data_IF_598492263225
#
_entry.id   IF_598492263225
#
_cell.length_a   1.000
_cell.length_b   1.000
_cell.length_c   1.000
_cell.angle_alpha   90.00
_cell.angle_beta   90.00
_cell.angle_gamma   90.00
#
_symmetry.space_group_name_H-M   'P 1'
#
loop_
_entity.id
_entity.type
_entity.pdbx_description
1 polymer ?
#
# COMPACT_ATOMS: atom_id res chain seq x y z
N UNK A 1 -1.63 -0.71 -5.23
CA UNK A 1 -2.78 -0.21 -4.56
C UNK A 1 -3.85 -0.52 -5.44
N UNK A 2 -5.19 -0.27 -4.74
CA UNK A 2 -6.79 0.09 -5.19
C UNK A 2 -6.79 -1.22 -6.56
N UNK A 3 -6.48 -1.99 -6.80
CA UNK A 3 -6.39 -3.21 -7.65
C UNK A 3 -7.12 -4.42 -7.19
N UNK A 4 -8.33 -4.40 -8.26
CA UNK A 4 -8.63 -5.65 -7.46
C UNK A 4 -8.19 -6.58 -7.12
N UNK A 5 -8.84 -7.66 -6.49
CA UNK A 5 -8.02 -8.74 -5.68
C UNK A 5 -6.00 -8.36 -5.23
N UNK A 6 -5.91 -7.68 -5.18
CA UNK A 6 -4.89 -7.11 -4.54
C UNK A 6 -4.93 -6.26 -2.98
N UNK A 7 -3.85 -6.40 -2.16
CA UNK A 7 -4.14 -6.13 -0.73
C UNK A 7 -3.07 -5.97 -0.09
N UNK A 8 -2.79 -5.19 0.54
CA UNK A 8 -1.59 -4.49 1.70
C UNK A 8 -0.78 -6.21 2.21
N UNK A 9 -1.38 -7.17 2.04
CA UNK A 9 -1.07 -8.51 2.83
C UNK A 9 0.03 -8.83 1.11
N UNK A 10 -0.80 -8.94 0.01
CA UNK A 10 -0.41 -9.39 -1.32
C UNK A 10 1.07 -8.23 -1.42
N UNK A 11 0.95 -7.24 -1.56
CA UNK A 11 2.26 -6.11 -1.59
C UNK A 11 3.54 -6.62 -0.84
N UNK A 12 3.25 -6.81 0.84
CA UNK A 12 4.51 -7.31 1.60
C UNK A 12 4.74 -8.77 0.73
N UNK A 13 3.86 -9.33 0.57
CA UNK A 13 4.03 -11.37 -0.13
C UNK A 13 5.01 -10.98 -1.05
N UNK A 14 4.71 -10.05 -2.03
CA UNK A 14 5.58 -10.13 -2.71
C UNK A 14 7.12 -9.95 -2.73
N UNK A 15 7.45 -9.18 -2.04
CA UNK A 15 8.82 -9.09 -1.48
C UNK A 15 9.37 -10.33 -0.38
N UNK A 16 8.46 -10.88 0.49
CA UNK A 16 8.93 -12.20 1.84
C UNK A 16 9.14 -13.09 0.73
N UNK A 17 8.29 -13.43 -0.48
CA UNK A 17 8.26 -14.87 -1.48
C UNK A 17 9.59 -14.78 -2.31
N UNK A 18 10.24 -13.24 -2.39
CA UNK A 18 11.10 -13.66 -3.42
C UNK A 18 12.42 -13.92 -2.57
N UNK A 19 12.18 -13.56 -1.22
CA UNK A 19 13.33 -13.65 -0.24
C UNK A 19 14.48 -13.21 0.11
N UNK A 20 14.04 -11.77 -0.98
CA UNK A 20 14.70 -10.66 -0.91
C UNK A 20 15.75 -10.02 0.44
N UNK A 21 17.14 -9.60 0.13
CA UNK A 21 17.65 -9.08 1.54
C UNK A 21 17.50 -7.86 1.75
N UNK A 22 17.62 -7.18 0.68
CA UNK A 22 17.98 -5.46 0.71
C UNK A 22 16.35 -4.74 0.20
N UNK A 23 16.49 -3.54 0.56
CA UNK A 23 15.26 -2.73 0.27
C UNK A 23 15.25 -1.57 0.67
N UNK A 24 15.22 -0.79 -0.34
CA UNK A 24 14.78 0.45 -1.00
C UNK A 24 13.16 1.55 -0.87
N UNK A 25 13.14 1.64 0.51
CA UNK A 25 11.84 2.18 0.61
C UNK A 25 11.76 3.54 0.12
N UNK A 26 10.78 4.05 -0.22
CA UNK A 26 11.10 5.20 -0.74
C UNK A 26 8.99 6.04 -0.99
N UNK A 27 8.86 7.09 -0.59
CA UNK A 27 7.08 8.03 -0.13
C UNK A 27 7.41 9.45 -1.21
N UNK A 28 6.60 8.76 -1.68
CA UNK A 28 5.79 10.53 -3.03
C UNK A 28 5.62 11.63 -2.03
N UNK A 29 6.40 12.47 -2.23
CA UNK A 29 5.21 13.85 -1.25
C UNK A 29 3.96 14.49 -2.04
N UNK A 30 2.91 14.68 -1.09
CA UNK A 30 1.85 15.41 -1.77
C UNK A 30 0.91 14.11 -2.89
N UNK A 31 1.49 13.19 -3.00
CA UNK A 31 0.81 12.06 -4.13
C UNK A 31 -0.51 12.35 -5.05
N UNK A 32 -1.45 12.66 -4.37
CA UNK A 32 -2.79 12.92 -4.92
C UNK A 32 -3.05 14.46 -5.22
N UNK A 33 -2.37 15.47 -4.80
CA UNK A 33 -2.68 16.98 -4.78
C UNK A 33 -1.77 17.05 -6.10
N UNK A 34 -0.57 16.29 -5.88
CA UNK A 34 0.19 16.78 -7.38
C UNK A 34 -0.57 15.87 -8.23
N UNK A 35 -1.12 15.33 -8.32
CA UNK A 35 -1.83 14.98 -9.94
C UNK A 35 -2.88 15.97 -10.26
N UNK A 36 -2.78 16.56 -11.10
CA UNK A 36 -3.81 17.56 -11.75
C UNK A 36 -4.34 16.90 -12.87
N UNK A 37 -5.53 17.66 -13.52
CA UNK A 37 -6.59 17.43 -14.34
C UNK A 37 -5.44 17.23 -15.76
N UNK A 38 -4.81 18.05 -16.02
CA UNK A 38 -3.56 17.99 -17.01
C UNK A 38 -3.07 16.26 -16.91
N UNK A 39 -2.54 16.35 -16.10
CA UNK A 39 -1.46 15.08 -15.81
C UNK A 39 -2.58 13.57 -16.14
N UNK A 40 -4.21 14.03 -15.70
CA UNK A 40 -4.77 13.04 -15.87
C UNK A 40 -5.40 12.84 -17.49
N UNK A 41 -5.66 13.89 -17.87
CA UNK A 41 -5.89 14.19 -19.50
C UNK A 41 -4.79 13.42 -20.76
N UNK A 42 -3.47 13.58 -20.27
CA UNK A 42 -2.14 13.48 -20.62
C UNK A 42 -2.01 11.76 -20.23
N UNK A 43 -2.55 11.29 -19.79
CA UNK A 43 -2.60 9.94 -19.17
C UNK A 43 -3.58 9.42 -20.29
N UNK A 44 -4.59 9.85 -20.20
CA UNK A 44 -5.52 9.51 -21.19
C UNK A 44 -5.59 9.22 -22.43
N UNK A 45 -4.81 10.54 -23.40
CA UNK A 45 -4.51 10.34 -23.99
C UNK A 45 -3.40 9.20 -24.78
N UNK A 46 -2.57 9.10 -24.17
CA UNK A 46 -1.27 8.25 -23.91
C UNK A 46 -1.82 6.71 -23.91
N UNK A 47 -3.28 6.69 -23.63
CA UNK A 47 -3.47 5.12 -23.01
C UNK A 47 -4.26 4.86 -23.70
N UNK A 48 -4.93 5.75 -24.65
CA UNK A 48 -6.69 5.70 -24.78
C UNK A 48 -6.97 4.66 -25.53
N UNK A 49 -5.66 3.73 -26.16
CA UNK A 49 -5.89 2.87 -27.51
C UNK A 49 -6.45 1.43 -26.18
N UNK A 50 -6.08 1.76 -24.71
CA UNK A 50 -6.39 0.40 -23.74
C UNK A 50 -7.97 0.92 -23.30
N UNK A 51 -8.35 1.62 -23.80
CA UNK A 51 -9.30 2.10 -22.84
C UNK A 51 -11.17 1.52 -23.97
N UNK A 52 -11.50 0.70 -23.46
CA UNK A 52 -12.83 0.13 -23.77
C UNK A 52 -13.88 1.16 -24.24
N UNK A 53 -13.95 2.23 -24.44
CA UNK A 53 -14.94 3.11 -24.33
C UNK A 53 -14.95 3.99 -25.95
N UNK A 54 -16.37 4.27 -26.24
CA UNK A 54 -16.21 5.00 -27.77
C UNK A 54 -15.66 5.86 -27.58
N UNK A 55 -14.70 6.89 -28.85
CA UNK A 55 -14.01 7.60 -28.93
C UNK A 55 -14.91 9.03 -29.06
N UNK A 56 -16.18 8.80 -29.20
CA UNK A 56 -16.70 9.76 -29.90
C UNK A 56 -17.36 10.69 -28.53
N UNK A 57 -17.55 9.92 -27.48
CA UNK A 57 -17.67 10.39 -26.04
C UNK A 57 -16.85 11.38 -25.31
N UNK A 58 -15.08 11.12 -26.03
CA UNK A 58 -14.05 11.25 -25.51
C UNK A 58 -14.01 12.92 -24.51
N UNK A 59 -14.62 13.39 -25.19
CA UNK A 59 -14.98 14.77 -24.84
C UNK A 59 -15.30 14.88 -23.64
N UNK A 60 -16.58 14.89 -24.11
CA UNK A 60 -18.15 14.86 -22.66
C UNK A 60 -17.64 13.44 -21.22
N UNK A 61 -16.76 13.01 -21.57
CA UNK A 61 -16.22 12.02 -20.48
C UNK A 61 -15.08 12.72 -19.51
N UNK A 62 -13.98 13.55 -20.36
CA UNK A 62 -13.30 14.06 -19.75
C UNK A 62 -13.14 14.97 -19.11
N UNK A 63 -14.43 15.97 -19.82
CA UNK A 63 -15.61 17.07 -18.86
C UNK A 63 -16.06 16.67 -17.81
N UNK A 64 -16.75 15.67 -17.94
CA UNK A 64 -17.41 15.03 -16.79
C UNK A 64 -16.47 14.53 -15.18
N UNK A 65 -15.45 13.90 -15.73
CA UNK A 65 -14.32 13.36 -15.32
C UNK A 65 -13.92 14.53 -14.49
N UNK A 66 -13.46 16.14 -15.33
CA UNK A 66 -13.21 17.09 -14.59
C UNK A 66 -13.71 17.70 -13.44
N UNK A 67 -14.94 17.55 -14.31
CA UNK A 67 -15.77 18.71 -12.88
C UNK A 67 -16.22 17.68 -11.60
N UNK A 68 -16.27 16.25 -11.82
CA UNK A 68 -16.65 15.28 -10.21
C UNK A 68 -15.90 14.77 -9.64
N UNK A 69 -14.50 14.89 -10.46
CA UNK A 69 -12.88 14.12 -9.71
C UNK A 69 -12.00 14.96 -9.18
N UNK A 70 -12.06 16.30 -9.70
CA UNK A 70 -11.04 17.03 -9.49
C UNK A 70 -11.37 18.28 -8.80
N UNK A 71 -10.71 18.88 -8.01
CA UNK A 71 -11.50 20.38 -6.77
C UNK A 71 -10.89 21.49 -7.94
N UNK A 72 -11.18 22.28 -7.52
CA UNK A 72 -11.19 23.72 -8.46
C UNK A 72 -10.05 24.62 -8.48
N UNK A 73 -8.87 23.78 -7.81
CA UNK A 73 -7.27 24.28 -8.12
C UNK A 73 -7.17 22.91 -9.11
N UNK A 74 -8.35 22.49 -9.75
CA UNK A 74 -7.76 21.41 -10.46
C UNK A 74 -6.93 19.97 -9.93
N UNK A 75 -6.55 19.81 -8.93
CA UNK A 75 -5.93 18.99 -7.89
C UNK A 75 -7.12 17.56 -7.72
N UNK A 76 -6.39 16.34 -7.64
CA UNK A 76 -6.79 15.11 -7.15
C UNK A 76 -7.18 15.12 -5.87
N UNK A 77 -8.51 15.33 -4.99
CA UNK A 77 -8.68 15.46 -3.75
C UNK A 77 -8.02 13.92 -3.47
N UNK A 78 -7.90 14.31 -1.58
CA UNK A 78 -8.36 13.15 -1.08
C UNK A 78 -9.16 12.81 -0.44
N UNK A 79 -9.54 11.71 -0.24
CA UNK A 79 -10.62 10.88 0.39
C UNK A 79 -12.49 10.91 -0.66
N UNK A 80 -11.81 11.16 -1.60
CA UNK A 80 -12.94 10.78 -3.02
C UNK A 80 -12.41 9.31 -3.75
N UNK A 81 -13.66 8.80 -3.71
CA UNK A 81 -13.81 7.46 -4.11
C UNK A 81 -13.12 7.35 -5.42
N UNK A 82 -12.89 8.40 -6.37
CA UNK A 82 -12.76 7.77 -7.91
C UNK A 82 -10.76 8.44 -7.50
N UNK A 83 -10.45 9.06 -6.62
CA UNK A 83 -9.11 9.90 -6.42
C UNK A 83 -8.03 8.46 -6.42
N UNK A 84 -8.51 6.93 -5.56
CA UNK A 84 -7.28 6.05 -6.09
C UNK A 84 -6.94 5.79 -7.14
N UNK A 85 -8.21 5.16 -8.12
CA UNK A 85 -8.26 5.17 -9.12
C UNK A 85 -7.64 5.85 -10.30
N UNK A 86 -7.69 7.05 -10.58
CA UNK A 86 -7.36 8.39 -11.19
C UNK A 86 -5.52 8.27 -11.06
N UNK A 87 -5.28 8.23 -9.43
CA UNK A 87 -4.02 8.25 -9.20
C UNK A 87 -3.25 7.24 -9.67
N UNK A 88 -3.70 6.12 -9.35
CA UNK A 88 -2.67 4.63 -10.14
C UNK A 88 -3.02 4.73 -11.86
N UNK A 89 -4.04 5.33 -12.23
CA UNK A 89 -3.70 5.55 -13.93
C UNK A 89 -3.09 6.41 -14.48
N UNK A 90 -2.71 7.80 -13.71
CA UNK A 90 -1.89 8.88 -13.94
C UNK A 90 -0.42 7.87 -13.59
N UNK A 91 -0.09 7.75 -12.67
CA UNK A 91 1.35 7.22 -11.99
C UNK A 91 1.71 5.80 -12.90
N UNK A 92 0.68 5.40 -13.91
CA UNK A 92 1.34 4.03 -14.84
C UNK A 92 2.59 4.35 -15.72
N UNK A 93 2.69 5.44 -16.13
CA UNK A 93 3.38 5.53 -16.74
C UNK A 93 4.95 6.18 -15.66
N UNK A 94 5.08 6.60 -14.87
CA UNK A 94 6.24 6.09 -14.23
C UNK A 94 6.41 5.06 -13.47
N UNK A 95 5.51 3.37 -13.71
CA UNK A 95 5.38 2.64 -12.77
C UNK A 95 6.20 1.68 -14.33
N UNK A 96 5.83 2.24 -15.33
CA UNK A 96 6.69 1.16 -16.46
C UNK A 96 7.93 2.03 -16.78
N UNK A 97 8.10 3.30 -16.59
CA UNK A 97 9.35 3.82 -16.93
C UNK A 97 10.48 3.69 -15.82
N UNK A 98 10.32 3.28 -14.44
CA UNK A 98 10.68 3.08 -13.59
C UNK A 98 10.82 1.23 -13.49
N UNK A 99 10.23 0.58 -13.77
CA UNK A 99 10.39 -1.32 -14.47
C UNK A 99 11.41 -1.22 -15.32
N UNK A 100 11.53 0.12 -16.22
CA UNK A 100 12.44 0.02 -17.23
C UNK A 100 13.69 0.07 -16.87
N UNK A 101 13.79 1.09 -16.12
CA UNK A 101 15.07 1.60 -15.71
C UNK A 101 16.05 0.03 -14.74
N UNK A 102 14.84 0.06 -13.43
CA UNK A 102 15.10 -1.17 -12.75
C UNK A 102 16.09 -2.53 -13.45
N UNK A 103 14.91 -2.34 -14.37
CA UNK A 103 15.38 -3.94 -15.51
C UNK A 103 17.07 -3.53 -16.01
N UNK A 104 17.22 -2.30 -16.64
CA UNK A 104 18.48 -1.95 -17.12
C UNK A 104 19.21 -2.15 -16.26
N UNK A 105 19.49 -1.99 -14.99
CA UNK A 105 20.51 -1.96 -13.93
C UNK A 105 21.19 -3.64 -14.15
N UNK A 106 22.39 -4.03 -13.97
CA UNK A 106 22.97 -5.43 -14.38
C UNK A 106 22.57 -5.75 -13.04
N UNK A 107 22.56 -7.27 -13.07
CA UNK A 107 21.94 -8.44 -11.95
C UNK A 107 21.54 -7.87 -11.15
N UNK A 108 20.22 -7.30 -11.20
CA UNK A 108 19.99 -6.59 -10.06
C UNK A 108 18.74 -7.14 -9.77
N UNK A 109 17.97 -8.19 -10.63
CA UNK A 109 16.76 -8.95 -9.96
C UNK A 109 15.64 -8.65 -9.00
N UNK A 110 15.01 -7.04 -9.36
CA UNK A 110 14.36 -6.00 -8.07
C UNK A 110 12.95 -7.08 -7.63
N UNK A 111 11.96 -6.83 -7.09
CA UNK A 111 10.51 -6.82 -7.00
C UNK A 111 10.52 -5.25 -6.53
N UNK A 112 9.33 -4.73 -7.60
CA UNK A 112 9.27 -3.17 -6.95
C UNK A 112 7.66 -3.55 -7.11
N UNK A 113 7.14 -2.97 -5.97
CA UNK A 113 5.59 -2.56 -5.93
C UNK A 113 5.40 -1.05 -5.13
N UNK A 114 4.68 -0.46 -5.85
CA UNK A 114 3.75 0.58 -5.31
C UNK A 114 2.31 0.17 -4.43
N UNK A 115 1.83 1.32 -3.41
CA UNK A 115 0.85 1.54 -2.87
C UNK A 115 0.81 3.09 -2.50
N UNK A 116 -0.13 3.27 -3.24
CA UNK A 116 -0.25 4.85 -3.78
C UNK A 116 1.48 5.94 -3.74
N UNK A 117 1.15 6.34 -2.60
CA UNK A 117 2.77 7.06 -2.77
C UNK A 117 3.86 6.59 -2.54
N UNK A 118 3.94 4.96 -1.21
CA UNK A 118 4.68 4.11 -0.80
C UNK A 118 5.52 3.54 -2.24
N UNK A 119 6.35 3.84 -2.56
CA UNK A 119 7.17 2.57 -3.17
C UNK A 119 8.04 1.85 -2.45
N UNK A 120 8.59 0.24 -2.81
CA UNK A 120 9.37 -0.69 -2.11
C UNK A 120 9.99 -1.44 -3.42
N UNK A 121 11.38 -1.32 -3.05
CA UNK A 121 12.24 -2.36 -4.18
C UNK A 121 12.72 -2.94 -3.24
N UNK A 122 12.91 -4.24 -3.53
CA UNK A 122 14.07 -5.28 -2.65
C UNK A 122 14.50 -6.20 -4.03
N UNK A 123 15.38 -6.71 -3.55
CA UNK A 123 16.83 -7.45 -4.40
C UNK A 123 17.19 -8.27 -3.61
N UNK A 124 18.62 -9.03 -4.19
CA UNK A 124 19.32 -10.10 -3.39
C UNK A 124 20.71 -9.20 -3.87
N UNK A 125 20.54 -8.46 -4.01
CA UNK A 125 21.81 -7.71 -4.72
C UNK A 125 22.13 -6.57 -3.81
N UNK A 126 23.66 -6.85 -3.02
CA UNK A 126 24.37 -5.82 -1.53
C UNK A 126 24.79 -4.70 -2.91
N UNK A 127 24.67 -3.25 -1.97
CA UNK A 127 25.38 -2.52 -2.47
C UNK A 127 24.62 -1.44 -3.71
N UNK A 128 23.44 -2.21 -4.21
CA UNK A 128 22.75 -1.35 -5.45
C UNK A 128 21.87 -0.14 -4.87
N UNK A 129 21.28 0.04 -3.77
CA UNK A 129 20.49 1.22 -3.30
C UNK A 129 20.99 2.77 -4.02
N UNK A 130 22.20 2.84 -4.19
CA UNK A 130 22.18 4.07 -5.06
C UNK A 130 21.55 4.19 -6.76
N UNK A 131 21.93 3.16 -7.02
CA UNK A 131 21.63 2.69 -8.36
C UNK A 131 20.00 2.70 -8.57
N UNK A 132 19.33 2.25 -7.57
CA UNK A 132 17.63 1.97 -7.29
C UNK A 132 16.86 3.19 -7.39
N UNK A 133 17.77 4.17 -6.31
CA UNK A 133 17.17 5.49 -5.92
C UNK A 133 17.52 6.66 -7.37
N UNK A 134 18.37 6.18 -8.04
CA UNK A 134 18.93 6.94 -9.17
C UNK A 134 17.26 6.56 -10.28
N UNK A 135 18.13 5.61 -9.99
CA UNK A 135 16.45 4.89 -11.06
C UNK A 135 14.80 5.32 -10.52
N UNK A 136 15.09 5.59 -9.55
CA UNK A 136 13.48 6.34 -9.45
C UNK A 136 13.46 7.67 -9.41
N UNK A 137 14.63 8.31 -9.32
CA UNK A 137 14.56 10.12 -9.53
C UNK A 137 14.64 10.31 -11.24
N UNK A 138 15.47 9.08 -11.45
CA UNK A 138 15.57 9.74 -13.76
C UNK A 138 13.63 8.94 -14.35
N UNK A 139 13.16 7.94 -12.92
CA UNK A 139 12.05 8.14 -13.56
C UNK A 139 10.99 9.01 -13.39
N UNK A 140 11.01 9.94 -12.38
CA UNK A 140 10.13 10.94 -11.91
C UNK A 140 11.04 12.43 -12.58
N UNK A 141 11.59 12.35 -13.75
CA UNK A 141 11.90 13.49 -14.50
C UNK A 141 11.49 13.39 -15.61
N UNK A 142 11.22 12.04 -15.92
CA UNK A 142 10.58 11.79 -17.69
C UNK A 142 9.17 11.68 -17.29
N UNK A 143 8.44 12.14 -16.64
CA UNK A 143 6.70 11.55 -16.59
C UNK A 143 5.93 12.72 -16.07
N UNK A 144 5.16 13.27 -16.39
CA UNK A 144 4.23 13.76 -15.55
C UNK A 144 3.21 13.17 -14.92
N UNK A 145 2.64 13.44 -13.87
CA UNK A 145 3.09 14.24 -13.11
C UNK A 145 4.76 14.41 -12.56
N UNK A 146 5.33 15.40 -12.48
CA UNK A 146 7.08 15.19 -11.94
C UNK A 146 6.37 15.11 -10.67
N UNK A 147 6.36 14.14 -10.33
CA UNK A 147 6.45 13.52 -8.47
C UNK A 147 8.02 13.75 -7.89
N UNK A 148 7.39 14.09 -6.52
CA UNK A 148 8.65 14.96 -5.21
C UNK A 148 8.62 14.15 -4.50
N UNK A 149 10.16 13.21 -4.31
CA UNK A 149 10.12 12.02 -2.96
C UNK A 149 10.54 12.88 -1.60
N UNK A 150 9.58 12.54 -0.84
CA UNK A 150 10.08 12.91 0.48
C UNK A 150 11.32 12.07 0.99
N UNK A 151 12.33 13.06 0.89
CA UNK A 151 13.75 13.02 1.39
C UNK A 151 14.04 12.51 2.90
N UNK A 152 13.17 12.61 3.58
CA UNK A 152 12.99 12.29 5.24
C UNK A 152 12.20 10.79 5.59
N UNK A 153 12.26 10.49 4.47
CA UNK A 153 11.40 8.98 4.60
C UNK A 153 11.91 7.87 3.38
N UNK A 154 12.87 8.10 3.49
CA UNK A 154 14.02 6.98 2.44
C UNK A 154 14.25 6.59 3.38
N UNK A 155 14.06 4.75 3.29
CA UNK A 155 14.58 4.29 4.41
C UNK A 155 15.34 3.07 3.33
N UNK A 156 16.65 2.55 3.61
CA UNK A 156 17.06 1.28 3.41
C UNK A 156 17.85 0.59 4.09
N UNK A 157 17.24 -0.55 4.10
CA UNK A 157 17.26 -1.73 5.03
C UNK A 157 17.72 -3.07 4.37
N UNK A 158 18.25 -3.63 5.16
CA UNK A 158 18.41 -5.28 4.91
C UNK A 158 17.81 -5.96 5.98
N UNK A 159 17.53 -7.01 5.40
CA UNK A 159 16.66 -8.61 6.12
C UNK A 159 17.25 -8.72 7.58
N UNK A 160 18.72 -9.08 7.43
CA UNK A 160 19.29 -9.43 8.61
C UNK A 160 19.44 -7.75 9.26
N UNK A 161 19.45 -6.80 9.68
CA UNK A 161 19.25 -5.34 10.31
C UNK A 161 18.07 -5.32 10.66
N UNK A 162 17.37 -6.55 10.93
CA UNK A 162 15.86 -5.36 11.45
C UNK A 162 14.67 -6.27 10.56
N UNK A 163 13.43 -5.19 10.79
CA UNK A 163 12.39 -6.05 10.36
C UNK A 163 11.97 -4.93 9.34
N UNK A 164 11.57 -5.51 7.98
CA UNK A 164 11.17 -4.30 6.98
C UNK A 164 9.28 -4.04 7.08
N UNK A 165 8.94 -3.02 7.28
CA UNK A 165 7.56 -2.79 7.31
C UNK A 165 7.11 -2.19 5.68
N UNK A 166 6.68 -2.68 5.58
CA UNK A 166 5.88 -3.01 3.86
C UNK A 166 4.46 -2.74 4.47
N UNK A 167 3.60 -1.14 3.77
CA UNK A 167 2.51 -0.90 3.96
C UNK A 167 1.50 -1.29 5.24
N UNK A 168 2.43 -0.88 6.27
CA UNK A 168 1.70 -1.36 7.59
C UNK A 168 2.53 -2.40 9.02
N UNK A 169 2.57 -3.84 7.29
CA UNK A 169 3.40 -4.73 7.78
C UNK A 169 3.90 -5.44 7.94
N UNK A 170 4.40 -6.32 8.97
CA UNK A 170 6.27 -6.57 9.07
C UNK A 170 6.82 -7.97 8.45
N UNK A 171 7.43 -7.82 7.17
CA UNK A 171 8.72 -9.00 6.79
C UNK A 171 9.81 -9.39 8.02
N UNK A 172 9.84 -10.30 8.50
CA UNK A 172 10.51 -10.77 9.34
C UNK A 172 12.26 -11.54 8.53
N UNK A 173 12.94 -11.43 9.38
CA UNK A 173 14.36 -12.17 8.57
C UNK A 173 14.49 -13.46 8.14
N UNK A 174 13.24 -14.13 8.28
CA UNK A 174 13.14 -15.28 8.02
C UNK A 174 11.53 -14.96 6.53
N UNK A 175 11.45 -14.43 6.59
CA UNK A 175 10.57 -13.61 5.29
C UNK A 175 9.43 -14.49 5.63
N UNK A 176 8.56 -14.48 6.95
CA UNK A 176 6.99 -14.27 7.28
C UNK A 176 6.59 -12.81 7.09
N UNK A 177 5.35 -12.66 7.18
CA UNK A 177 4.77 -11.20 6.73
C UNK A 177 4.12 -11.57 7.93
N UNK A 178 3.98 -10.30 9.02
CA UNK A 178 2.80 -10.65 10.09
C UNK A 178 2.70 -9.11 10.35
N UNK A 179 2.00 -8.94 11.44
CA UNK A 179 1.57 -7.60 12.19
C UNK A 179 2.28 -6.74 12.29
N UNK A 180 2.56 -5.46 12.51
CA UNK A 180 3.36 -4.66 13.23
C UNK A 180 3.34 -4.97 14.68
N UNK A 181 4.17 -4.60 15.61
CA UNK A 181 4.37 -5.23 17.70
C UNK A 181 3.40 -4.12 17.99
N UNK A 182 2.99 -2.79 17.58
CA UNK A 182 2.25 -2.11 18.06
C UNK A 182 0.96 -2.73 18.17
N UNK A 183 0.21 -2.78 16.37
CA UNK A 183 -0.90 -3.23 16.09
C UNK A 183 -1.45 -4.85 17.27
N UNK A 184 -0.23 -6.13 17.28
CA UNK A 184 0.00 -7.25 18.14
C UNK A 184 -0.20 -6.70 19.60
N UNK A 185 -0.12 -5.49 20.14
CA UNK A 185 0.08 -5.40 21.79
C UNK A 185 -1.22 -4.37 21.75
N UNK A 186 -1.53 -3.44 21.16
CA UNK A 186 -2.83 -3.13 20.78
C UNK A 186 -4.08 -4.06 21.02
N UNK A 187 -3.96 -5.54 20.37
CA UNK A 187 -5.37 -6.28 19.91
C UNK A 187 -4.82 -7.03 21.96
N UNK A 188 -3.90 -7.43 22.36
CA UNK A 188 -3.43 -7.92 23.50
C UNK A 188 -3.94 -7.55 24.54
N UNK A 189 -3.66 -5.66 24.26
CA UNK A 189 -4.37 -5.06 25.72
C UNK A 189 -5.71 -5.29 26.06
N UNK A 190 -6.87 -5.26 24.31
CA UNK A 190 -7.58 -5.36 24.25
C UNK A 190 -8.70 -6.34 24.53
N UNK A 191 -7.69 -7.42 24.38
CA UNK A 191 -8.46 -9.04 24.92
C UNK A 191 -8.07 -8.95 25.95
N UNK A 192 -6.80 -8.97 27.04
CA UNK A 192 -7.13 -8.40 28.18
C UNK A 192 -7.92 -7.48 29.24
N UNK A 193 -8.35 -6.24 28.69
CA UNK A 193 -9.31 -5.64 29.25
C UNK A 193 -10.74 -6.05 29.62
N UNK A 194 -10.72 -6.78 28.04
CA UNK A 194 -12.46 -7.58 27.82
C UNK A 194 -12.16 -8.87 28.81
N UNK A 195 -11.19 -9.64 29.33
CA UNK A 195 -10.86 -10.57 30.34
C UNK A 195 -11.05 -10.35 31.75
N UNK A 196 -10.72 -9.03 32.05
CA UNK A 196 -11.14 -8.59 33.35
C UNK A 196 -12.60 -8.07 33.25
N UNK A 197 -13.23 -8.02 32.69
CA UNK A 197 -14.43 -6.89 32.43
C UNK A 197 -14.44 -5.43 32.61
N UNK A 198 -13.37 -5.34 32.16
CA UNK A 198 -12.88 -3.77 31.96
C UNK A 198 -12.97 -3.21 30.59
N UNK A 199 -13.29 -3.85 29.46
CA UNK A 199 -13.60 -3.12 28.30
C UNK A 199 -15.16 -2.33 28.05
N UNK A 200 -14.60 -1.20 27.52
CA UNK A 200 -15.89 -0.48 27.21
C UNK A 200 -16.71 -1.28 25.86
N UNK A 201 -18.25 -1.17 26.08
CA UNK A 201 -18.79 -1.73 24.85
C UNK A 201 -18.78 -1.10 23.92
N UNK A 202 -18.56 0.52 23.48
CA UNK A 202 -17.85 1.42 22.32
C UNK A 202 -16.76 0.45 21.92
N UNK A 203 -16.05 -0.24 22.54
CA UNK A 203 -14.61 -1.00 21.89
C UNK A 203 -15.03 -2.34 21.48
N UNK A 204 -15.85 -3.07 21.60
CA UNK A 204 -16.45 -4.35 21.09
C UNK A 204 -16.42 -4.40 19.83
N UNK A 205 -16.71 -3.65 18.52
CA UNK A 205 -16.76 -3.74 17.30
C UNK A 205 -15.49 -3.39 17.06
N UNK A 206 -14.86 -2.98 17.69
CA UNK A 206 -13.05 -1.81 17.19
C UNK A 206 -12.67 -3.25 17.52
N UNK A 207 -12.24 -3.98 18.72
CA UNK A 207 -12.04 -5.30 19.04
C UNK A 207 -12.04 -6.40 17.77
N UNK A 208 -13.16 -6.67 17.40
CA UNK A 208 -13.89 -8.03 16.75
C UNK A 208 -13.49 -7.55 15.08
N UNK A 209 -13.11 -6.04 14.99
CA UNK A 209 -12.49 -5.66 13.85
C UNK A 209 -10.42 -6.55 13.57
N UNK A 210 -10.45 -5.54 15.17
CA UNK A 210 -8.97 -6.13 14.82
C UNK A 210 -8.79 -8.12 14.87
N UNK A 211 -9.61 -8.20 15.49
CA UNK A 211 -9.07 -9.90 15.62
C UNK A 211 -9.43 -10.67 13.90
N UNK A 212 -10.58 -10.14 12.97
CA UNK A 212 -10.66 -10.34 11.95
C UNK A 212 -9.56 -9.93 11.26
N UNK A 213 -9.03 -8.97 11.21
CA UNK A 213 -7.73 -8.09 10.71
C UNK A 213 -6.56 -9.33 11.17
N UNK A 214 -6.10 -9.37 12.01
CA UNK A 214 -5.20 -10.47 12.84
C UNK A 214 -5.36 -11.97 11.83
N UNK A 215 -6.76 -12.45 11.99
CA UNK A 215 -6.41 -13.57 10.92
C UNK A 215 -6.32 -13.82 10.06
N UNK A 216 -6.71 -12.27 8.99
CA UNK A 216 -6.40 -12.20 7.72
C UNK A 216 -5.00 -12.57 7.55
N UNK A 217 -4.68 -11.63 8.15
CA UNK A 217 -2.89 -11.37 7.78
C UNK A 217 -1.69 -12.38 8.42
N UNK A 218 -1.97 -12.61 9.49
CA UNK A 218 -0.91 -13.24 10.43
C UNK A 218 -2.20 -14.38 11.34
N UNK A 219 -2.62 -15.53 10.49
CA UNK A 219 -3.10 -16.90 11.20
C UNK A 219 -2.35 -17.12 12.38
N UNK A 220 -1.10 -17.42 12.01
CA UNK A 220 -0.32 -17.89 13.49
C UNK A 220 -0.70 -17.11 15.30
N UNK A 221 -0.51 -15.92 14.62
CA UNK A 221 -0.42 -14.64 15.57
C UNK A 221 -2.22 -14.96 16.53
N UNK A 222 -3.22 -15.13 15.23
CA UNK A 222 -4.61 -15.38 15.92
C UNK A 222 -4.58 -16.53 16.34
N UNK A 223 -4.36 -17.86 16.11
CA UNK A 223 -4.10 -18.91 16.96
C UNK A 223 -3.53 -19.02 18.29
N UNK A 224 -2.79 -18.04 18.56
CA UNK A 224 -1.94 -17.96 19.63
C UNK A 224 -3.06 -17.11 20.78
N UNK A 225 -3.47 -16.42 20.09
CA UNK A 225 -4.66 -15.47 20.52
C UNK A 225 -5.99 -16.45 21.16
N UNK A 226 -6.54 -16.95 20.26
CA UNK A 226 -7.72 -17.80 20.54
C UNK A 226 -7.50 -18.77 21.35
N UNK A 227 -5.88 -19.40 21.58
CA UNK A 227 -5.51 -20.42 22.23
C UNK A 227 -5.65 -19.64 23.83
N UNK A 228 -5.32 -18.59 24.13
CA UNK A 228 -5.19 -17.80 25.31
C UNK A 228 -6.41 -17.32 25.49
N UNK A 229 -7.14 -16.07 25.00
CA UNK A 229 -8.50 -15.91 24.70
C UNK A 229 -9.27 -16.52 24.51
N UNK A 230 -9.58 -17.64 24.51
CA UNK A 230 -11.28 -18.81 23.40
C UNK A 230 -12.34 -17.97 23.82
N UNK A 231 -12.00 -18.26 25.47
CA UNK A 231 -13.39 -17.55 26.09
C UNK A 231 -14.49 -16.36 25.59
N UNK A 232 -13.32 -15.26 25.46
CA UNK A 232 -13.53 -13.85 24.97
C UNK A 232 -13.81 -13.55 23.86
N UNK A 233 -12.94 -14.39 22.47
CA UNK A 233 -13.40 -14.49 21.51
C UNK A 233 -14.08 -15.17 21.17
N UNK A 234 -14.71 -16.28 21.67
CA UNK A 234 -16.16 -16.81 21.27
C UNK A 234 -17.65 -15.87 21.72
N UNK A 235 -17.28 -14.89 22.88
CA UNK A 235 -18.22 -14.57 23.28
C UNK A 235 -18.46 -12.90 22.58
N UNK A 236 -17.43 -12.63 21.70
CA UNK A 236 -17.66 -11.64 20.87
C UNK A 236 -18.57 -11.90 19.34
N UNK A 237 -17.89 -13.16 18.93
CA UNK A 237 -18.82 -13.77 17.59
C UNK A 237 -19.97 -13.70 18.12
N UNK A 238 -20.54 -14.46 19.57
CA UNK A 238 -22.07 -14.40 19.56
C UNK A 238 -22.78 -12.97 19.84
N UNK A 239 -21.75 -12.15 20.38
CA UNK A 239 -22.82 -10.83 20.26
C UNK A 239 -22.74 -10.33 18.93
N UNK A 240 -22.02 -10.33 17.95
CA UNK A 240 -22.25 -10.04 16.45
C UNK A 240 -23.42 -10.72 15.87
N UNK A 241 -23.47 -12.14 15.83
CA UNK A 241 -25.00 -12.85 15.58
C UNK A 241 -25.87 -12.52 16.39
N UNK A 242 -26.47 -11.50 16.87
CA UNK A 242 -27.41 -10.96 18.08
C UNK A 242 -28.11 -9.80 17.63
N UNK A 243 -27.14 -8.96 15.96
CA UNK A 243 -27.28 -7.57 16.42
C UNK A 243 -28.21 -7.82 14.24
N UNK A 244 -28.31 -8.87 13.78
CA UNK A 244 -28.64 -8.72 12.51
C UNK A 244 -30.30 -9.80 12.43
#
# INVERSE_FOLDING_TARGET
>A
AFVKKRSIKSNALMHATAKNKYYVKVDLKDFFPSIKYSNFEHAFNTYRDLIEFPRIYDQELLQLIKTICFISDSSLPIGFPTSPIIANFVAREFDEKLTLNLNSIDSLNAIYTRYADDIIISTNRRGKSAQILNAIKSSIRKVEPNFKINNDKIHICSASGGSIIATGLKICHDFHVTLHRSMKDKIRLYLSLLSKGRLKKEDYNKLSGYIAYAKSIDPHFYTKLNRKYFQEMRGLENSHNKVI
#
